data_IF_211116043449
#
_entry.id   IF_211116043449
#
_cell.length_a   1.000
_cell.length_b   1.000
_cell.length_c   1.000
_cell.angle_alpha   90.00
_cell.angle_beta   90.00
_cell.angle_gamma   90.00
#
_symmetry.space_group_name_H-M   'P 1'
#
loop_
_entity.id
_entity.type
_entity.pdbx_description
1 polymer ?
#
# COMPACT_ATOMS: atom_id res chain seq x y z
N UNK A 1 -65.62 6.51 9.25
CA UNK A 1 -64.60 7.85 9.90
C UNK A 1 -63.52 6.93 10.72
N UNK A 2 -62.17 6.55 10.48
CA UNK A 2 -61.67 6.92 8.96
C UNK A 2 -60.54 5.81 9.39
N UNK A 3 -60.68 4.73 8.18
CA UNK A 3 -59.50 3.64 7.90
C UNK A 3 -58.47 3.65 6.28
N UNK A 4 -59.00 4.83 5.64
CA UNK A 4 -58.35 4.60 4.43
C UNK A 4 -57.64 5.41 4.22
N UNK A 5 -56.87 6.23 4.83
CA UNK A 5 -56.09 7.72 5.14
C UNK A 5 -54.82 6.66 4.89
N UNK A 6 -54.16 5.72 5.39
CA UNK A 6 -52.59 5.06 5.18
C UNK A 6 -51.85 4.23 4.13
N UNK A 7 -53.03 4.00 3.24
CA UNK A 7 -52.47 2.95 2.31
C UNK A 7 -51.65 4.18 1.35
N UNK A 8 -52.13 5.91 1.13
CA UNK A 8 -51.30 6.42 0.03
C UNK A 8 -49.94 6.90 0.63
N UNK A 9 -50.00 7.20 1.78
CA UNK A 9 -48.90 7.50 2.53
C UNK A 9 -47.12 6.41 2.13
N UNK A 10 -47.56 4.90 2.47
CA UNK A 10 -47.10 3.67 2.68
C UNK A 10 -46.55 3.87 1.19
N UNK A 11 -47.65 3.87 0.03
CA UNK A 11 -47.11 3.71 -1.37
C UNK A 11 -46.28 4.66 -1.67
N UNK A 12 -46.95 6.36 -1.50
CA UNK A 12 -45.71 7.54 -1.42
C UNK A 12 -44.40 7.25 -1.03
N UNK A 13 -44.48 6.67 -0.05
CA UNK A 13 -42.49 6.42 0.80
C UNK A 13 -42.03 5.44 0.21
N UNK A 14 -42.68 4.32 -0.71
CA UNK A 14 -42.18 3.03 -1.17
C UNK A 14 -42.31 3.77 -2.58
N UNK A 15 -42.68 4.76 -3.33
CA UNK A 15 -42.16 5.51 -4.55
C UNK A 15 -41.17 6.50 -4.59
N UNK A 16 -40.92 7.43 -3.21
CA UNK A 16 -39.55 8.13 -3.09
C UNK A 16 -38.71 7.00 -2.82
N UNK A 17 -38.66 5.77 -1.94
CA UNK A 17 -37.69 4.84 -1.84
C UNK A 17 -37.03 4.71 -3.49
N UNK A 18 -38.16 3.88 -4.00
CA UNK A 18 -37.50 3.71 -5.39
C UNK A 18 -36.95 4.74 -6.28
N UNK A 19 -37.45 6.12 -6.04
CA UNK A 19 -36.61 7.05 -7.02
C UNK A 19 -35.62 7.61 -6.63
N UNK A 20 -35.55 7.16 -5.04
CA UNK A 20 -34.26 7.57 -4.59
C UNK A 20 -32.87 6.21 -4.91
N UNK A 21 -33.52 4.83 -4.93
CA UNK A 21 -32.82 4.02 -5.77
C UNK A 21 -32.03 3.97 -7.23
N UNK A 22 -33.26 4.77 -7.97
CA UNK A 22 -32.87 5.16 -9.15
C UNK A 22 -32.20 6.32 -9.35
N UNK A 23 -32.16 7.36 -8.73
CA UNK A 23 -31.32 8.39 -8.36
C UNK A 23 -30.09 8.32 -8.07
N UNK A 24 -29.76 7.25 -6.98
CA UNK A 24 -27.98 6.60 -6.67
C UNK A 24 -28.02 5.49 -7.65
N UNK A 25 -28.81 5.58 -8.99
CA UNK A 25 -27.87 4.28 -10.04
C UNK A 25 -27.44 5.48 -11.01
N UNK A 26 -26.83 6.91 -11.38
CA UNK A 26 -26.35 7.62 -12.06
C UNK A 26 -26.31 6.78 -13.63
N UNK A 27 -26.95 6.86 -14.03
CA UNK A 27 -26.88 6.63 -15.90
C UNK A 27 -25.85 7.82 -16.19
N UNK A 28 -25.22 7.34 -17.04
CA UNK A 28 -24.18 7.74 -17.65
C UNK A 28 -24.57 9.13 -18.82
N UNK A 29 -24.19 10.19 -18.34
CA UNK A 29 -24.39 11.86 -18.82
C UNK A 29 -23.49 11.58 -20.11
N UNK A 30 -24.27 11.95 -21.41
CA UNK A 30 -23.07 11.64 -22.72
C UNK A 30 -21.66 12.27 -23.33
N UNK A 31 -21.52 13.04 -21.77
CA UNK A 31 -20.25 14.20 -22.37
C UNK A 31 -19.58 14.19 -20.85
N UNK A 32 -19.38 13.01 -19.95
CA UNK A 32 -18.36 13.06 -18.72
C UNK A 32 -16.99 12.97 -19.55
N UNK A 33 -16.02 14.10 -18.89
CA UNK A 33 -14.65 13.91 -19.24
C UNK A 33 -14.10 12.60 -18.35
N UNK A 34 -13.05 12.14 -19.25
CA UNK A 34 -11.69 11.22 -18.64
C UNK A 34 -11.97 11.00 -17.12
N UNK A 35 -11.59 12.23 -16.98
CA UNK A 35 -11.07 13.02 -15.33
C UNK A 35 -12.35 12.79 -14.70
N UNK A 36 -13.11 13.36 -14.73
CA UNK A 36 -14.73 12.89 -14.20
C UNK A 36 -15.66 11.92 -13.82
N UNK A 37 -15.11 10.91 -14.78
CA UNK A 37 -15.15 8.88 -14.82
C UNK A 37 -14.29 9.02 -13.70
N UNK A 38 -12.77 9.03 -13.64
CA UNK A 38 -12.36 8.91 -12.74
C UNK A 38 -12.42 9.04 -11.18
N UNK A 39 -12.89 10.05 -11.29
CA UNK A 39 -13.29 10.85 -10.20
C UNK A 39 -14.60 10.26 -9.73
N UNK A 40 -15.40 10.18 -10.51
CA UNK A 40 -16.71 9.31 -9.78
C UNK A 40 -16.50 7.70 -9.29
N UNK A 41 -15.54 7.21 -9.99
CA UNK A 41 -14.92 5.52 -9.62
C UNK A 41 -14.06 5.82 -8.24
N UNK A 42 -13.49 6.81 -8.02
CA UNK A 42 -12.72 7.01 -6.58
C UNK A 42 -14.12 7.44 -5.50
N UNK A 43 -14.86 8.47 -6.11
CA UNK A 43 -16.27 8.32 -4.71
C UNK A 43 -16.90 7.14 -4.53
N UNK A 44 -17.45 6.50 -5.48
CA UNK A 44 -17.95 5.17 -5.42
C UNK A 44 -17.15 3.96 -4.65
N UNK A 45 -15.61 4.15 -4.76
CA UNK A 45 -15.28 3.58 -4.16
C UNK A 45 -14.57 3.67 -2.49
N UNK A 46 -14.80 5.22 -2.11
CA UNK A 46 -15.07 5.96 -1.05
C UNK A 46 -16.78 4.86 -0.32
N UNK A 47 -17.27 4.86 -0.93
CA UNK A 47 -18.56 4.57 -0.41
C UNK A 47 -18.60 3.42 -0.60
N UNK A 48 -18.16 2.60 -1.34
CA UNK A 48 -18.11 1.01 -1.00
C UNK A 48 -17.38 0.69 0.70
N UNK A 49 -16.05 1.47 0.32
CA UNK A 49 -15.44 1.02 1.59
C UNK A 49 -16.40 1.29 3.02
N UNK A 50 -16.70 2.42 3.15
CA UNK A 50 -17.60 2.91 3.92
C UNK A 50 -18.92 1.88 4.51
N UNK A 51 -19.42 1.41 3.37
CA UNK A 51 -20.56 0.02 3.37
C UNK A 51 -19.40 -1.10 4.30
N UNK A 52 -18.61 -1.59 3.47
CA UNK A 52 -17.90 -2.50 3.93
C UNK A 52 -17.80 -2.60 5.06
N UNK A 53 -17.51 -1.31 5.73
CA UNK A 53 -17.01 -1.05 7.13
C UNK A 53 -18.07 -1.56 7.88
N UNK A 54 -19.75 -0.90 8.03
CA UNK A 54 -21.16 -1.10 8.70
C UNK A 54 -21.44 -2.57 8.23
N UNK A 55 -21.18 -3.19 7.00
CA UNK A 55 -21.23 -4.77 7.11
C UNK A 55 -19.90 -5.70 8.04
N UNK A 56 -19.26 -5.13 7.60
CA UNK A 56 -18.14 -5.78 8.92
C UNK A 56 -19.04 -5.66 10.64
N UNK A 57 -19.24 -4.59 11.19
CA UNK A 57 -19.87 -4.21 12.29
C UNK A 57 -20.86 -4.87 12.64
N UNK A 58 -21.56 -4.97 12.04
CA UNK A 58 -23.09 -6.02 12.01
C UNK A 58 -22.68 -7.66 12.27
N UNK A 59 -21.41 -7.96 11.28
CA UNK A 59 -21.34 -9.33 11.01
C UNK A 59 -20.49 -9.77 12.48
N UNK A 60 -19.97 -8.71 13.11
CA UNK A 60 -19.60 -8.99 14.59
C UNK A 60 -20.72 -9.87 15.41
N UNK A 61 -21.35 -9.87 15.66
CA UNK A 61 -22.65 -10.05 16.03
C UNK A 61 -23.19 -11.45 16.24
N UNK A 62 -23.28 -12.31 15.02
CA UNK A 62 -23.40 -13.21 14.60
C UNK A 62 -22.73 -14.46 13.62
N UNK A 63 -22.00 -15.31 14.34
CA UNK A 63 -21.16 -16.11 13.57
C UNK A 63 -21.55 -16.72 12.60
N UNK A 64 -22.92 -17.07 11.88
CA UNK A 64 -23.94 -17.75 11.08
C UNK A 64 -23.10 -16.87 9.96
N UNK A 65 -24.18 -15.16 10.29
CA UNK A 65 -24.18 -14.24 9.36
C UNK A 65 -22.90 -13.55 9.11
N UNK A 66 -21.62 -13.95 10.21
CA UNK A 66 -20.28 -13.59 9.60
C UNK A 66 -19.74 -13.97 8.17
N UNK A 67 -20.14 -15.46 7.92
CA UNK A 67 -19.56 -15.71 6.50
C UNK A 67 -20.35 -15.59 5.56
N UNK A 68 -21.82 -15.32 5.60
CA UNK A 68 -22.35 -15.19 4.56
C UNK A 68 -22.18 -13.06 4.42
N UNK A 69 -22.02 -12.15 5.02
CA UNK A 69 -21.09 -10.99 5.18
C UNK A 69 -20.13 -10.90 4.25
N UNK A 70 -19.37 -11.96 4.65
CA UNK A 70 -17.91 -12.32 4.11
C UNK A 70 -17.84 -12.24 2.72
N UNK A 71 -19.13 -13.48 2.42
CA UNK A 71 -19.59 -13.52 0.89
C UNK A 71 -19.28 -12.64 -0.09
N UNK A 72 -20.82 -11.49 0.51
CA UNK A 72 -21.62 -10.43 0.07
C UNK A 72 -20.42 -9.20 -0.30
N UNK A 73 -19.51 -9.02 0.87
CA UNK A 73 -18.55 -8.14 0.71
C UNK A 73 -17.77 -8.42 -0.86
N UNK A 74 -16.68 -9.98 -0.47
CA UNK A 74 -16.16 -9.94 -1.88
C UNK A 74 -16.91 -10.06 -3.33
N UNK A 75 -18.60 -10.33 -2.99
CA UNK A 75 -19.24 -9.86 -4.31
C UNK A 75 -19.48 -8.65 -4.78
N UNK A 76 -19.61 -7.64 -3.67
CA UNK A 76 -19.29 -6.25 -4.20
C UNK A 76 -18.40 -5.79 -4.80
N UNK A 77 -17.19 -5.85 -4.15
CA UNK A 77 -16.37 -5.60 -4.36
C UNK A 77 -15.82 -6.00 -5.89
N UNK A 78 -16.36 -6.98 -6.20
CA UNK A 78 -15.75 -7.83 -7.64
C UNK A 78 -16.83 -7.01 -8.72
N UNK A 79 -18.41 -6.88 -7.93
CA UNK A 79 -18.98 -6.12 -9.13
C UNK A 79 -18.62 -4.71 -9.49
N UNK A 80 -18.61 -4.31 -8.45
CA UNK A 80 -17.90 -2.76 -8.89
C UNK A 80 -16.43 -2.46 -9.46
N UNK A 81 -15.34 -3.77 -9.07
CA UNK A 81 -14.41 -3.51 -9.89
C UNK A 81 -15.05 -3.76 -11.48
N UNK A 82 -15.53 -4.83 -11.61
CA UNK A 82 -16.05 -4.75 -12.93
C UNK A 82 -16.95 -4.17 -13.90
N UNK A 83 -17.52 -3.43 -12.88
CA UNK A 83 -18.14 -1.87 -13.52
C UNK A 83 -17.23 -0.96 -14.06
N UNK A 84 -16.94 -0.47 -13.34
CA UNK A 84 -15.41 0.67 -13.07
C UNK A 84 -14.55 -0.28 -14.96
N UNK A 85 -14.47 -1.36 -14.93
CA UNK A 85 -13.31 -1.78 -15.76
C UNK A 85 -14.45 -1.75 -17.50
N UNK A 86 -15.38 -2.18 -17.02
CA UNK A 86 -16.07 -2.17 -18.41
C UNK A 86 -16.56 0.01 -18.77
N UNK A 87 -16.53 0.30 -17.97
CA UNK A 87 -16.73 1.91 -18.04
C UNK A 87 -15.45 2.31 -18.45
N UNK A 88 -14.21 2.49 -18.38
CA UNK A 88 -12.83 2.67 -18.84
C UNK A 88 -12.95 2.13 -20.47
N UNK A 89 -13.06 0.61 -20.39
CA UNK A 89 -12.92 0.16 -22.05
C UNK A 89 -14.19 0.90 -22.89
N UNK A 90 -15.36 0.82 -22.15
CA UNK A 90 -16.30 1.92 -23.36
C UNK A 90 -15.59 3.21 -23.65
N UNK A 91 -15.10 4.07 -22.47
CA UNK A 91 -14.41 5.14 -22.52
C UNK A 91 -13.71 4.99 -23.90
N UNK A 92 -12.11 4.20 -23.52
CA UNK A 92 -11.91 3.73 -24.71
C UNK A 92 -11.92 3.66 -25.60
N UNK A 93 -12.85 2.45 -26.15
CA UNK A 93 -13.39 2.37 -27.47
C UNK A 93 -13.98 3.60 -28.09
N UNK A 94 -15.24 4.45 -27.35
CA UNK A 94 -15.94 5.86 -28.08
C UNK A 94 -14.66 6.78 -28.65
N UNK A 95 -13.91 7.11 -27.77
CA UNK A 95 -12.67 8.27 -27.98
C UNK A 95 -11.17 7.73 -28.42
N UNK A 96 -11.20 6.67 -28.20
CA UNK A 96 -9.62 6.16 -28.49
C UNK A 96 -9.19 6.12 -29.87
N UNK A 97 -10.13 6.31 -31.03
CA UNK A 97 -9.70 6.46 -32.29
C UNK A 97 -9.62 8.00 -32.64
N UNK A 98 -9.93 8.86 -32.33
CA UNK A 98 -10.06 10.19 -32.51
C UNK A 98 -8.53 11.09 -32.32
N UNK A 99 -7.67 10.85 -32.63
CA UNK A 99 -6.38 11.25 -32.63
C UNK A 99 -5.24 10.32 -33.87
N UNK A 100 -5.59 10.88 -34.69
CA UNK A 100 -4.58 11.44 -36.13
C UNK A 100 -5.03 12.35 -36.99
N UNK A 101 -4.58 13.69 -37.09
CA UNK A 101 -3.79 14.80 -38.03
C UNK A 101 -3.73 16.22 -37.77
N UNK A 102 -2.36 16.02 -37.93
CA UNK A 102 -1.38 17.28 -37.54
C UNK A 102 -2.79 18.76 -37.82
N UNK A 103 -2.08 19.51 -36.71
CA UNK A 103 -1.45 21.01 -36.93
C UNK A 103 -0.88 21.49 -35.86
N UNK A 104 0.05 21.81 -35.13
CA UNK A 104 1.13 22.84 -34.43
C UNK A 104 0.25 24.06 -34.02
N UNK A 105 -0.37 24.08 -32.69
CA UNK A 105 -0.52 25.15 -31.95
C UNK A 105 0.48 24.74 -30.37
N UNK A 106 1.15 26.18 -30.05
CA UNK A 106 1.95 26.32 -28.96
C UNK A 106 1.30 25.98 -27.66
N UNK A 107 1.64 24.88 -26.99
CA UNK A 107 1.52 24.80 -25.78
C UNK A 107 2.39 23.29 -25.10
N UNK A 108 2.88 23.66 -24.27
CA UNK A 108 3.62 22.64 -23.44
C UNK A 108 2.81 22.15 -22.61
N UNK A 109 3.41 20.76 -23.04
CA UNK A 109 2.87 19.29 -22.14
C UNK A 109 3.18 19.98 -20.27
N UNK A 110 2.65 20.13 -19.62
CA UNK A 110 2.88 19.87 -17.94
C UNK A 110 2.91 18.90 -17.93
N UNK A 111 3.52 17.85 -17.59
CA UNK A 111 3.14 16.43 -16.68
C UNK A 111 3.20 16.71 -15.32
N UNK A 112 1.53 17.25 -15.02
CA UNK A 112 1.33 16.48 -13.42
C UNK A 112 1.20 14.81 -13.55
N UNK A 113 2.19 14.63 -13.12
CA UNK A 113 2.18 13.20 -11.60
C UNK A 113 1.07 12.90 -11.22
N UNK A 114 1.12 11.85 -11.88
CA UNK A 114 -0.15 10.31 -10.56
C UNK A 114 0.06 10.91 -9.37
N UNK A 115 -0.79 11.43 -8.63
CA UNK A 115 -0.47 11.62 -7.08
C UNK A 115 -1.32 10.33 -6.59
N UNK A 116 -0.32 9.40 -6.41
CA UNK A 116 -0.40 8.03 -5.85
C UNK A 116 -1.60 8.26 -4.96
N UNK A 117 -2.39 7.41 -4.23
CA UNK A 117 -3.35 7.46 -3.46
C UNK A 117 -2.71 6.69 -2.18
N UNK A 118 -1.89 7.32 -1.24
CA UNK A 118 -1.20 6.75 -0.30
C UNK A 118 -2.18 5.55 1.11
N UNK A 119 -2.26 4.19 1.26
CA UNK A 119 -2.38 3.66 1.80
C UNK A 119 -2.08 3.73 3.47
N UNK A 120 -1.63 5.01 3.90
CA UNK A 120 -0.92 5.39 5.03
C UNK A 120 -2.27 6.09 6.11
N UNK A 121 -3.66 5.44 5.71
CA UNK A 121 -4.15 5.90 7.21
C UNK A 121 -5.82 5.01 7.33
N UNK A 122 -5.48 3.66 7.21
CA UNK A 122 -6.07 3.00 8.00
C UNK A 122 -5.40 2.36 9.79
N UNK A 123 -6.08 3.09 10.46
CA UNK A 123 -5.43 2.19 11.86
C UNK A 123 -5.19 0.99 12.14
N UNK A 124 -4.08 0.46 12.29
CA UNK A 124 -3.31 -0.79 12.36
C UNK A 124 -3.71 -1.59 13.88
N UNK A 125 -4.65 -1.41 14.55
CA UNK A 125 -4.46 -1.99 15.77
C UNK A 125 -4.81 -3.59 15.84
N UNK A 126 -4.81 -4.42 15.16
CA UNK A 126 -4.77 -5.47 15.39
C UNK A 126 -3.85 -7.07 14.72
N UNK A 127 -2.69 -6.43 14.22
CA UNK A 127 -1.84 -7.85 13.90
C UNK A 127 -0.54 -7.04 14.43
N UNK A 128 -1.10 -7.33 16.21
CA UNK A 128 0.58 -8.00 17.19
C UNK A 128 0.42 -9.77 17.41
N UNK A 129 1.15 -9.80 16.43
CA UNK A 129 1.93 -11.16 16.87
C UNK A 129 3.24 -11.24 17.17
N UNK A 130 2.77 -10.91 18.84
CA UNK A 130 3.92 -10.78 19.89
C UNK A 130 4.04 -12.32 20.53
N UNK A 131 5.35 -12.95 20.28
CA UNK A 131 5.81 -14.41 20.66
C UNK A 131 6.11 -14.47 22.21
N UNK A 132 5.08 -15.06 23.30
CA UNK A 132 5.24 -14.96 24.52
C UNK A 132 6.07 -16.00 25.14
N UNK A 133 7.21 -15.82 25.71
CA UNK A 133 8.00 -16.47 26.33
C UNK A 133 7.56 -17.64 27.44
N UNK A 134 7.18 -18.86 27.40
CA UNK A 134 6.64 -20.13 28.00
C UNK A 134 7.77 -20.39 28.71
N UNK A 135 7.81 -20.19 30.53
CA UNK A 135 7.93 -20.99 31.11
C UNK A 135 8.52 -22.10 31.20
N UNK A 136 10.02 -22.49 31.36
CA UNK A 136 10.29 -23.56 31.66
C UNK A 136 10.58 -23.88 32.96
N UNK A 137 9.87 -25.59 33.56
CA UNK A 137 10.28 -26.39 34.84
C UNK A 137 10.24 -27.64 34.29
N UNK A 138 10.90 -28.69 34.85
CA UNK A 138 11.30 -29.57 33.90
C UNK A 138 10.52 -31.01 34.61
N UNK A 139 10.21 -32.12 33.64
CA UNK A 139 10.32 -33.50 33.88
C UNK A 139 11.02 -34.54 33.15
N UNK A 140 11.82 -34.69 34.06
CA UNK A 140 13.21 -35.85 33.02
C UNK A 140 12.24 -36.96 33.45
N UNK A 141 12.05 -38.52 32.24
CA UNK A 141 12.44 -39.54 32.34
C UNK A 141 11.45 -40.64 32.52
N UNK A 142 10.58 -41.20 31.54
CA UNK A 142 11.26 -42.28 31.13
C UNK A 142 10.54 -42.71 29.56
N UNK A 143 11.90 -42.94 28.79
CA UNK A 143 12.11 -43.87 27.89
C UNK A 143 11.64 -45.16 28.24
N UNK A 144 11.16 -46.44 28.07
CA UNK A 144 11.53 -47.56 27.20
C UNK A 144 9.96 -48.67 27.35
N UNK A 145 10.24 -49.43 26.48
CA UNK A 145 9.03 -50.17 25.75
C UNK A 145 7.40 -49.74 25.78
N UNK A 146 7.75 -50.68 24.42
CA UNK A 146 7.11 -51.56 23.47
C UNK A 146 7.47 -51.03 22.05
N UNK A 147 7.88 -51.50 21.26
CA UNK A 147 7.66 -52.16 19.92
C UNK A 147 7.14 -53.50 20.48
N UNK A 148 5.91 -53.47 19.82
CA UNK A 148 5.35 -54.97 18.96
C UNK A 148 4.01 -54.60 19.68
N UNK A 149 3.09 -54.60 17.89
CA UNK A 149 2.24 -55.61 17.66
C UNK A 149 1.86 -54.84 16.22
N UNK A 150 1.85 -55.60 14.95
CA UNK A 150 1.17 -55.41 13.69
C UNK A 150 0.04 -55.53 14.15
N UNK A 151 -1.15 -55.10 13.25
CA UNK A 151 -2.65 -55.85 12.95
C UNK A 151 -2.96 -55.24 13.97
N UNK A 152 -4.19 -54.48 13.54
CA UNK A 152 -5.73 -54.25 13.99
C UNK A 152 -5.86 -53.73 12.87
N UNK A 153 -6.58 -53.99 11.85
CA UNK A 153 -8.12 -53.75 11.20
C UNK A 153 -8.61 -52.70 11.48
N UNK A 154 -8.58 -51.49 11.80
CA UNK A 154 -9.78 -50.38 12.62
C UNK A 154 -9.74 -49.36 12.46
N UNK A 155 -10.19 -48.50 10.93
CA UNK A 155 -9.98 -47.17 10.48
C UNK A 155 -10.41 -46.21 11.82
N UNK A 156 -9.09 -45.57 12.60
CA UNK A 156 -9.48 -44.52 13.09
C UNK A 156 -9.79 -43.57 12.10
N UNK A 157 -10.79 -42.91 11.96
CA UNK A 157 -11.35 -41.93 11.11
C UNK A 157 -10.18 -41.03 11.66
N UNK A 158 -9.53 -40.48 11.07
CA UNK A 158 -8.46 -39.41 11.28
C UNK A 158 -9.55 -38.09 11.43
N UNK A 159 -9.03 -37.23 12.80
CA UNK A 159 -9.60 -36.34 13.00
C UNK A 159 -9.88 -35.20 11.97
N UNK A 160 -11.26 -35.18 11.20
CA UNK A 160 -11.43 -34.11 10.39
C UNK A 160 -10.76 -32.94 9.91
N UNK A 161 -10.50 -32.54 11.30
CA UNK A 161 -10.01 -31.05 11.37
C UNK A 161 -8.59 -30.94 10.96
N UNK A 162 -7.84 -32.07 11.14
CA UNK A 162 -6.45 -32.33 10.97
C UNK A 162 -6.39 -32.66 10.08
N UNK A 163 -7.12 -33.45 8.85
CA UNK A 163 -6.82 -33.41 7.39
C UNK A 163 -7.63 -32.03 6.83
N UNK A 164 -8.21 -31.66 7.33
CA UNK A 164 -8.54 -29.98 6.62
C UNK A 164 -7.31 -29.10 6.76
N UNK A 165 -6.54 -29.33 7.48
CA UNK A 165 -5.33 -28.59 8.16
C UNK A 165 -4.48 -28.85 7.10
N UNK A 166 -4.32 -30.45 7.10
CA UNK A 166 -2.88 -30.84 6.32
C UNK A 166 -3.49 -30.25 4.85
N UNK A 167 -4.71 -30.86 4.44
CA UNK A 167 -4.64 -30.37 2.91
C UNK A 167 -4.51 -29.02 2.72
N UNK A 168 -4.69 -27.90 4.07
CA UNK A 168 -4.51 -26.71 3.55
C UNK A 168 -3.27 -26.26 3.30
N UNK A 169 -2.32 -27.07 4.09
CA UNK A 169 -1.08 -26.31 4.39
C UNK A 169 -0.12 -27.50 3.12
N UNK A 170 -0.58 -28.50 2.11
CA UNK A 170 -0.29 -29.33 1.12
C UNK A 170 -0.87 -28.02 0.27
N UNK A 171 -1.93 -27.46 0.03
CA UNK A 171 -2.06 -26.58 -1.17
C UNK A 171 -1.19 -24.80 -0.84
N UNK A 172 -0.85 -24.67 0.07
CA UNK A 172 -0.26 -23.56 0.35
C UNK A 172 1.50 -23.84 -0.28
N UNK A 173 1.61 -24.74 0.22
CA UNK A 173 3.11 -25.54 -0.06
C UNK A 173 3.22 -25.95 -1.38
N UNK A 174 1.91 -26.22 -2.40
CA UNK A 174 2.21 -26.41 -4.04
C UNK A 174 1.88 -25.14 -4.66
N UNK A 175 1.44 -24.34 -3.73
CA UNK A 175 1.30 -22.76 -4.75
C UNK A 175 2.77 -21.92 -4.55
N UNK A 176 3.39 -22.21 -2.93
CA UNK A 176 4.65 -22.04 -3.16
C UNK A 176 5.56 -22.52 -3.82
N UNK A 177 5.97 -23.08 -3.84
CA UNK A 177 6.74 -24.47 -5.23
C UNK A 177 5.97 -23.90 -6.54
N UNK A 178 5.18 -23.83 -6.38
CA UNK A 178 4.97 -23.38 -8.31
C UNK A 178 5.22 -21.95 -8.06
N UNK A 179 5.07 -20.69 -7.27
CA UNK A 179 5.65 -19.78 -7.39
C UNK A 179 7.32 -19.74 -7.59
N UNK A 180 8.16 -20.15 -6.40
CA UNK A 180 9.19 -20.61 -6.73
C UNK A 180 9.77 -20.97 -7.81
N UNK A 181 9.18 -22.05 -8.68
CA UNK A 181 9.08 -22.22 -10.02
C UNK A 181 9.07 -21.26 -10.84
N UNK A 182 8.51 -20.67 -11.26
CA UNK A 182 8.34 -19.34 -11.81
C UNK A 182 9.24 -18.20 -11.19
N UNK A 183 9.12 -18.14 -10.36
CA UNK A 183 10.26 -16.92 -9.76
C UNK A 183 12.07 -17.18 -10.07
N UNK A 184 12.26 -18.29 -9.92
CA UNK A 184 13.61 -18.98 -10.57
C UNK A 184 13.87 -18.65 -11.83
N UNK A 185 12.69 -18.47 -12.95
CA UNK A 185 12.47 -18.22 -13.98
C UNK A 185 13.05 -16.59 -14.44
N UNK A 186 12.80 -15.99 -13.46
CA UNK A 186 12.97 -14.34 -13.09
C UNK A 186 14.49 -13.89 -12.99
N UNK A 187 15.09 -12.90 -13.51
CA UNK A 187 16.14 -12.33 -13.40
C UNK A 187 16.14 -11.02 -12.50
N UNK A 188 16.85 -11.49 -11.41
CA UNK A 188 16.93 -10.44 -10.46
C UNK A 188 17.36 -9.21 -11.05
N UNK A 189 16.44 -8.15 -11.08
CA UNK A 189 17.39 -6.60 -11.78
C UNK A 189 17.80 -6.20 -11.05
N UNK A 190 18.03 -6.34 -9.48
CA UNK A 190 18.67 -5.35 -8.81
C UNK A 190 20.06 -6.28 -7.89
N UNK A 191 20.16 -7.39 -8.61
CA UNK A 191 21.73 -8.08 -8.30
C UNK A 191 21.90 -7.65 -9.79
N UNK A 192 21.95 -7.58 -10.48
CA UNK A 192 22.46 -7.19 -12.15
C UNK A 192 22.81 -5.87 -12.11
N UNK A 193 22.31 -5.29 -11.41
CA UNK A 193 22.40 -3.83 -11.23
C UNK A 193 23.24 -3.67 -10.29
N UNK A 194 23.35 -4.25 -9.11
CA UNK A 194 24.75 -4.42 -7.82
C UNK A 194 25.99 -4.83 -8.59
N UNK A 195 25.72 -5.70 -9.05
CA UNK A 195 27.07 -6.10 -9.65
C UNK A 195 27.82 -5.24 -10.90
N UNK A 196 27.00 -4.74 -11.78
CA UNK A 196 27.27 -3.50 -13.05
C UNK A 196 27.83 -2.47 -11.83
N UNK A 197 27.53 -1.90 -10.78
CA UNK A 197 27.99 -0.56 -9.48
C UNK A 197 29.53 -1.16 -9.05
N UNK A 198 29.28 -2.41 -8.49
CA UNK A 198 30.67 -3.17 -8.13
C UNK A 198 31.60 -3.04 -8.98
N UNK A 199 31.55 -3.77 -10.30
CA UNK A 199 32.24 -3.79 -11.66
C UNK A 199 33.04 -2.73 -11.58
N UNK A 200 31.93 -1.49 -12.24
CA UNK A 200 32.68 0.40 -12.10
C UNK A 200 33.79 0.79 -10.89
N UNK A 201 32.88 0.43 -9.32
CA UNK A 201 33.96 0.78 -8.56
C UNK A 201 34.90 -0.06 -8.36
N UNK A 202 35.18 -1.22 -8.69
CA UNK A 202 36.05 -1.81 -8.40
C UNK A 202 37.12 -1.38 -9.79
N UNK A 203 36.80 -0.90 -10.82
CA UNK A 203 37.81 -0.37 -11.58
C UNK A 203 38.12 1.08 -11.01
N UNK A 204 37.76 1.41 -10.15
CA UNK A 204 38.05 2.97 -9.60
C UNK A 204 38.67 2.63 -7.90
N UNK A 205 39.10 1.37 -7.58
CA UNK A 205 39.90 1.02 -6.69
C UNK A 205 38.81 1.27 -5.74
N UNK A 206 37.64 1.10 -5.65
CA UNK A 206 36.64 1.44 -4.48
C UNK A 206 35.88 0.25 -4.32
N UNK A 207 35.46 0.21 -2.89
CA UNK A 207 34.30 -0.48 -2.53
C UNK A 207 33.23 -0.32 -2.29
N UNK A 208 32.16 -0.92 -2.34
CA UNK A 208 30.78 -0.21 -1.83
C UNK A 208 30.64 -0.37 -0.38
N UNK A 209 30.12 0.12 0.20
CA UNK A 209 29.48 -0.19 2.08
C UNK A 209 28.14 -0.27 1.73
N UNK A 210 27.65 -1.31 2.44
CA UNK A 210 25.88 -0.88 2.31
C UNK A 210 25.84 -0.01 3.47
N UNK A 211 24.83 0.98 3.57
CA UNK A 211 24.00 1.81 4.40
C UNK A 211 22.93 1.50 4.73
N UNK A 212 22.66 1.71 6.09
CA UNK A 212 20.97 1.65 6.38
C UNK A 212 20.64 2.21 5.37
N UNK A 213 19.02 1.79 4.59
CA UNK A 213 18.02 2.71 3.95
C UNK A 213 16.93 3.31 5.01
N UNK A 214 17.16 4.32 5.42
CA UNK A 214 16.67 5.26 5.96
C UNK A 214 16.56 6.70 5.91
N UNK A 215 15.64 7.26 6.40
CA UNK A 215 15.73 8.27 5.90
C UNK A 215 16.92 9.44 6.50
N UNK A 216 17.72 8.35 7.24
CA UNK A 216 19.19 9.31 7.59
C UNK A 216 20.70 8.42 7.01
N UNK A 217 20.24 8.02 5.53
CA UNK A 217 21.21 7.25 4.76
C UNK A 217 22.44 7.98 3.80
N UNK A 218 21.72 9.48 3.60
CA UNK A 218 22.66 10.27 3.42
C UNK A 218 24.08 10.79 4.16
N UNK A 219 23.46 11.16 5.33
CA UNK A 219 24.43 11.81 6.36
C UNK A 219 25.02 10.25 7.35
N UNK A 220 24.25 9.31 7.14
CA UNK A 220 25.41 7.77 7.58
C UNK A 220 26.23 7.29 6.55
N UNK A 221 26.14 7.74 5.57
CA UNK A 221 27.38 7.78 4.05
C UNK A 221 28.05 8.81 4.50
N UNK A 222 27.81 9.86 4.57
CA UNK A 222 29.21 10.77 4.96
C UNK A 222 29.77 10.78 6.30
N UNK A 223 28.82 10.53 7.58
CA UNK A 223 29.96 10.38 8.71
C UNK A 223 30.34 9.12 8.36
N UNK A 224 30.14 8.23 7.89
CA UNK A 224 30.99 6.76 7.73
C UNK A 224 32.44 7.58 6.78
N UNK A 225 32.79 8.15 5.82
CA UNK A 225 33.38 8.62 4.96
C UNK A 225 34.15 9.69 5.94
N UNK A 226 33.57 10.84 6.56
CA UNK A 226 34.39 11.30 7.65
C UNK A 226 35.47 10.65 8.68
N UNK A 227 34.90 9.17 8.99
CA UNK A 227 34.86 8.44 10.04
C UNK A 227 36.79 7.79 9.26
N UNK A 228 36.02 7.36 8.06
CA UNK A 228 37.27 6.48 8.09
C UNK A 228 38.36 7.57 7.07
N UNK A 229 38.29 8.43 6.41
CA UNK A 229 39.32 9.49 5.57
C UNK A 229 40.00 10.40 6.78
N UNK A 230 39.04 10.72 7.47
CA UNK A 230 39.60 11.99 8.52
C UNK A 230 39.36 12.06 10.00
N UNK A 231 38.73 10.70 10.30
CA UNK A 231 39.51 10.64 11.55
C UNK A 231 38.77 11.61 12.46
N UNK A 232 36.98 11.67 12.10
CA UNK A 232 36.16 12.61 12.50
C UNK A 232 35.06 11.63 12.96
N UNK A 233 34.91 11.59 14.13
CA UNK A 233 33.52 11.41 14.83
C UNK A 233 32.58 11.73 15.00
N UNK A 234 31.28 11.98 13.83
CA UNK A 234 30.08 12.89 13.72
C UNK A 234 29.06 11.81 13.90
N UNK A 235 27.83 12.33 14.38
CA UNK A 235 26.94 11.69 14.74
C UNK A 235 25.77 12.18 13.59
N UNK A 236 24.68 11.74 13.07
CA UNK A 236 23.87 12.18 12.31
C UNK A 236 22.72 13.60 12.35
N UNK A 237 22.70 13.14 13.83
CA UNK A 237 21.87 14.62 14.54
C UNK A 237 23.39 16.23 14.49
N UNK A 238 24.44 15.59 14.35
CA UNK A 238 25.12 16.93 14.51
C UNK A 238 25.23 17.46 12.81
N UNK A 239 25.50 16.34 12.08
CA UNK A 239 25.74 16.63 10.77
C UNK A 239 24.37 17.01 10.44
N UNK A 240 23.03 17.40 10.46
CA UNK A 240 22.01 17.51 10.05
C UNK A 240 22.11 19.20 10.58
N UNK A 241 22.37 19.32 11.68
CA UNK A 241 22.48 20.42 12.09
C UNK A 241 23.25 21.56 11.66
N UNK A 242 24.52 21.05 11.17
CA UNK A 242 26.06 22.20 10.85
C UNK A 242 25.36 22.24 9.71
N UNK A 243 24.18 21.21 8.74
CA UNK A 243 24.02 21.61 7.29
C UNK A 243 22.91 22.57 7.07
N UNK A 244 21.92 22.41 8.22
CA UNK A 244 20.81 23.05 8.61
C UNK A 244 21.30 24.88 8.75
N UNK A 245 22.78 24.47 9.29
CA UNK A 245 22.84 26.37 10.23
C UNK A 245 23.80 26.77 9.29
N UNK A 246 24.56 25.89 8.16
CA UNK A 246 25.27 26.35 6.98
C UNK A 246 24.50 26.73 6.02
N UNK A 247 23.34 25.99 5.65
CA UNK A 247 22.18 26.49 4.61
C UNK A 247 21.37 28.01 5.10
N UNK A 248 21.26 28.46 6.25
CA UNK A 248 20.64 29.46 6.83
C UNK A 248 21.85 30.14 6.69
N UNK A 249 22.88 30.11 6.98
CA UNK A 249 24.27 31.89 6.82
C UNK A 249 23.94 31.68 5.20
N UNK A 250 23.56 31.23 4.56
CA UNK A 250 23.93 31.24 2.87
C UNK A 250 22.72 31.11 1.89
N UNK A 251 21.36 31.51 2.48
CA UNK A 251 20.11 31.51 2.22
C UNK A 251 19.67 31.67 0.38
N UNK A 252 20.74 32.56 0.12
CA UNK A 252 20.35 33.07 -1.39
C UNK A 252 21.20 32.04 -2.61
N UNK A 253 21.96 31.09 -1.97
CA UNK A 253 22.65 30.01 -2.70
C UNK A 253 22.20 28.97 -2.76
N UNK A 254 21.25 28.52 -1.87
CA UNK A 254 20.11 27.29 -1.55
C UNK A 254 18.93 27.92 -1.88
N UNK A 255 18.31 28.49 -1.55
CA UNK A 255 16.95 29.08 -1.92
C UNK A 255 16.83 28.87 -3.62
N UNK A 256 16.90 28.93 -4.30
CA UNK A 256 17.02 28.77 -6.10
C UNK A 256 17.08 27.45 -6.47
N UNK A 257 17.31 26.37 -5.49
CA UNK A 257 17.34 25.12 -5.79
C UNK A 257 16.22 24.44 -4.94
N UNK A 258 15.86 25.03 -4.18
CA UNK A 258 14.34 24.28 -3.07
C UNK A 258 13.03 24.90 -3.71
N UNK A 259 11.77 23.64 -3.57
CA UNK A 259 11.03 24.32 -3.71
C UNK A 259 9.55 23.64 -2.51
N UNK A 260 8.61 24.71 -2.55
CA UNK A 260 7.49 24.52 -1.22
C UNK A 260 6.96 22.91 -1.75
N UNK A 261 6.22 22.31 -0.84
CA UNK A 261 5.50 21.40 -1.29
C UNK A 261 4.31 21.42 -2.20
N UNK A 262 4.38 22.01 -2.57
CA UNK A 262 3.00 22.76 -3.92
C UNK A 262 3.75 22.89 -5.26
N UNK A 263 5.44 22.87 -4.99
CA UNK A 263 6.21 22.90 -6.08
C UNK A 263 6.51 24.33 -6.61
N UNK A 264 5.84 25.55 -6.14
CA UNK A 264 6.38 26.74 -5.74
C UNK A 264 7.78 27.35 -4.98
N UNK A 265 8.65 28.81 -5.74
CA UNK A 265 9.56 28.59 -4.96
C UNK A 265 9.29 28.65 -3.29
N UNK A 266 10.30 28.61 -2.51
CA UNK A 266 10.27 28.87 -1.11
C UNK A 266 10.32 30.16 -0.92
N UNK A 267 8.90 30.70 0.03
CA UNK A 267 9.31 31.97 0.83
C UNK A 267 10.77 32.01 1.68
N UNK A 268 11.26 32.97 2.35
CA UNK A 268 11.98 33.22 3.72
C UNK A 268 12.22 32.46 4.77
N UNK A 269 10.73 32.31 4.93
CA UNK A 269 9.64 31.58 5.76
C UNK A 269 10.00 30.41 5.73
N UNK A 270 9.46 29.78 4.37
CA UNK A 270 9.05 28.35 4.29
C UNK A 270 10.81 27.67 4.42
N UNK A 271 11.85 28.27 3.88
CA UNK A 271 13.36 28.15 4.13
C UNK A 271 13.67 27.75 5.66
N UNK A 272 13.35 28.72 6.19
CA UNK A 272 13.23 28.62 7.89
C UNK A 272 13.03 26.97 8.34
N UNK A 273 11.67 27.13 8.19
CA UNK A 273 10.94 25.63 8.42
C UNK A 273 11.50 24.38 7.54
N UNK A 274 11.84 24.94 6.65
CA UNK A 274 12.62 23.30 5.75
C UNK A 274 13.99 23.25 6.74
N UNK A 275 14.67 24.11 7.00
CA UNK A 275 15.99 23.89 7.67
C UNK A 275 15.82 23.81 9.29
N UNK A 276 14.80 23.78 9.97
CA UNK A 276 14.16 23.12 11.02
C UNK A 276 13.71 21.78 10.92
N UNK A 277 13.19 21.26 9.59
CA UNK A 277 13.12 19.98 9.58
C UNK A 277 13.56 19.16 9.19
N UNK A 278 14.90 19.66 8.30
CA UNK A 278 15.92 19.35 8.42
C UNK A 278 16.54 18.87 9.10
N UNK A 279 16.73 19.38 10.55
CA UNK A 279 18.01 19.20 11.94
C UNK A 279 16.95 18.23 12.65
N UNK A 280 15.55 18.23 12.20
CA UNK A 280 14.81 17.84 13.47
C UNK A 280 14.17 15.96 12.99
N UNK A 281 14.42 15.91 11.96
CA UNK A 281 13.73 14.85 11.02
C UNK A 281 14.52 14.03 10.28
N UNK A 282 13.64 12.76 9.60
CA UNK A 282 14.71 12.11 8.66
C UNK A 282 13.71 12.22 7.36
N UNK A 283 13.80 13.56 6.79
CA UNK A 283 13.43 14.03 5.59
C UNK A 283 14.79 13.99 4.75
N UNK A 284 14.51 13.39 3.72
CA UNK A 284 15.34 12.83 2.85
C UNK A 284 16.24 13.83 2.27
N UNK A 285 17.32 13.59 1.99
CA UNK A 285 18.69 14.50 2.14
C UNK A 285 18.43 14.37 0.72
N UNK A 286 18.71 15.65 -0.29
CA UNK A 286 19.42 15.84 -1.57
C UNK A 286 20.26 16.28 -1.94
N UNK A 287 20.02 17.17 -3.14
CA UNK A 287 21.76 17.80 -3.78
C UNK A 287 21.81 19.09 -2.81
N UNK A 288 21.13 19.56 -2.76
CA UNK A 288 21.35 20.87 -1.52
C UNK A 288 22.07 20.71 0.09
N UNK A 289 21.61 19.52 0.31
CA UNK A 289 21.87 18.89 1.44
C UNK A 289 23.80 18.70 1.45
#
# INVERSE_FOLDING_TARGET
>A
MDQESHAPQQQQQQQQLLQQVQEDQQQPSPSESFEELKARHKKEQRDLIVKVTTLKKTAKSNKKMAKEVTAEIAQLEQAQSLQHDKEEKEWSSIYGSSSTTDAKSSTQPQEESEDEFEVNNIPIDHLTIAPTPAKKKPAQQQQQQQQQQQQTSGGKKSNRQKDRKDRKGQAIKDMQDRAEKEAAGQINMNQVERKAIEEIALDMEMTINDITPDGHCLYNAIADQLLQHYNIETTVKDLRRDTADHMRQNLDDFLPFLTNKQGDMMSSEDFAEYCRDLESTAVWGGQPE
#
